data_IF_375716465596
#
_entry.id   IF_375716465596
#
_cell.length_a   1.000
_cell.length_b   1.000
_cell.length_c   1.000
_cell.angle_alpha   90.00
_cell.angle_beta   90.00
_cell.angle_gamma   90.00
#
_symmetry.space_group_name_H-M   'P 1'
#
loop_
_entity.id
_entity.type
_entity.pdbx_description
1 polymer ?
#
# COMPACT_ATOMS: atom_id res chain seq x y z
N UNK A 1 2.78 4.59 12.25
CA UNK A 1 2.66 3.56 11.16
C UNK A 1 1.20 3.56 11.49
N UNK A 2 0.62 3.74 10.58
CA UNK A 2 -1.09 3.68 10.86
C UNK A 2 -1.65 2.94 9.54
N UNK A 3 -2.21 1.82 9.75
CA UNK A 3 -3.08 1.24 8.49
C UNK A 3 -4.66 1.57 8.33
N UNK A 4 -5.00 2.37 6.90
CA UNK A 4 -6.08 2.89 6.51
C UNK A 4 -6.62 2.02 6.06
N UNK A 5 -7.81 1.33 6.55
CA UNK A 5 -9.01 0.65 5.68
C UNK A 5 -9.26 0.93 4.90
N UNK A 6 -9.40 0.51 3.36
CA UNK A 6 -9.81 0.90 2.00
C UNK A 6 -11.15 0.10 1.52
N UNK A 7 -11.79 -0.84 2.10
CA UNK A 7 -12.61 -1.92 2.09
C UNK A 7 -12.22 -3.32 1.59
N UNK A 8 -13.10 -4.45 1.38
CA UNK A 8 -12.67 -5.56 1.19
C UNK A 8 -11.48 -6.04 2.06
N UNK A 9 -11.74 -6.13 3.10
CA UNK A 9 -10.32 -6.31 4.15
C UNK A 9 -9.24 -6.18 3.89
N UNK A 10 -8.51 -4.59 2.50
CA UNK A 10 -7.81 -4.16 2.36
C UNK A 10 -7.11 -3.50 3.12
N UNK A 11 -6.27 -3.06 3.03
CA UNK A 11 -5.32 -2.24 4.15
C UNK A 11 -4.45 -1.65 3.42
N UNK A 12 -4.50 0.31 3.27
CA UNK A 12 -3.32 0.80 3.39
C UNK A 12 -2.45 0.86 4.10
N UNK A 13 -0.86 0.97 3.93
CA UNK A 13 -0.24 1.21 4.81
C UNK A 13 0.92 2.20 4.32
N UNK A 14 1.38 3.20 4.82
CA UNK A 14 2.90 4.43 4.93
C UNK A 14 3.51 4.24 5.56
N UNK A 15 4.59 3.89 5.24
CA UNK A 15 5.75 3.62 6.09
C UNK A 15 6.97 5.19 5.58
N UNK A 16 7.56 5.48 6.59
CA UNK A 16 8.51 6.95 6.05
C UNK A 16 9.63 6.10 6.07
N UNK A 17 10.23 6.43 4.87
CA UNK A 17 11.86 6.15 4.71
C UNK A 17 12.75 6.78 5.25
N UNK A 18 13.53 7.23 6.47
CA UNK A 18 14.32 8.23 6.83
C UNK A 18 15.73 8.47 6.02
N UNK A 19 16.01 6.84 5.44
CA UNK A 19 17.19 7.42 5.11
C UNK A 19 17.18 8.00 2.99
N UNK A 20 15.86 8.21 2.61
CA UNK A 20 15.80 8.65 1.28
C UNK A 20 15.35 9.95 0.95
N UNK A 21 16.88 10.41 0.78
CA UNK A 21 16.51 12.36 0.81
C UNK A 21 15.48 13.29 0.12
N UNK A 22 15.13 14.09 0.65
CA UNK A 22 14.32 14.62 0.15
C UNK A 22 13.26 15.77 0.98
N UNK A 23 12.57 16.75 0.55
CA UNK A 23 12.33 18.30 0.79
C UNK A 23 11.77 17.93 1.87
N UNK A 24 11.59 17.11 3.26
CA UNK A 24 10.68 16.85 3.74
C UNK A 24 10.61 15.70 5.36
N UNK A 25 12.20 15.38 4.75
CA UNK A 25 11.69 14.06 5.97
C UNK A 25 11.99 12.34 5.70
N UNK A 26 12.64 12.19 4.35
CA UNK A 26 12.41 10.70 3.96
C UNK A 26 11.35 10.87 3.24
N UNK A 27 11.94 9.62 1.95
CA UNK A 27 10.84 9.30 1.04
C UNK A 27 9.50 8.16 1.79
N UNK A 28 8.66 7.70 0.99
CA UNK A 28 7.50 7.13 2.00
C UNK A 28 7.30 5.81 0.97
N UNK A 29 7.30 4.55 1.32
CA UNK A 29 6.81 3.10 0.97
C UNK A 29 4.97 3.27 1.08
N UNK A 30 4.16 3.30 0.04
CA UNK A 30 2.99 2.80 0.24
C UNK A 30 3.10 1.45 0.18
N UNK A 31 2.12 0.62 0.99
CA UNK A 31 1.40 -0.82 1.03
C UNK A 31 0.36 -1.02 1.19
N UNK A 32 0.33 -1.97 -0.09
CA UNK A 32 -1.34 -2.23 0.22
C UNK A 32 -1.43 -3.77 0.27
N UNK A 33 -2.14 -4.26 1.35
CA UNK A 33 -2.22 -5.82 2.24
C UNK A 33 -4.26 -5.64 2.18
N UNK A 34 -4.21 -7.39 1.94
CA UNK A 34 -5.42 -7.97 1.59
C UNK A 34 -5.52 -8.68 3.05
N UNK A 35 -6.28 -9.10 3.95
CA UNK A 35 -6.71 -10.10 4.98
C UNK A 35 -7.65 -10.79 4.50
N UNK A 36 -7.36 -12.16 4.13
CA UNK A 36 -8.10 -13.28 4.30
C UNK A 36 -7.93 -14.63 5.17
N UNK A 37 -8.84 -15.24 5.36
CA UNK A 37 -8.82 -15.89 6.08
C UNK A 37 -7.74 -16.48 7.45
N UNK A 38 -7.43 -15.21 7.69
CA UNK A 38 -6.10 -15.01 8.92
C UNK A 38 -4.70 -15.07 8.38
N UNK A 39 -4.89 -14.61 6.83
CA UNK A 39 -3.62 -14.78 5.89
C UNK A 39 -3.13 -13.28 5.41
N UNK A 40 -2.16 -12.89 5.60
CA UNK A 40 -2.22 -11.26 5.06
C UNK A 40 -1.29 -11.66 3.62
N UNK A 41 -1.97 -10.87 2.65
CA UNK A 41 -1.87 -11.02 1.56
C UNK A 41 -0.96 -9.95 0.97
N UNK A 42 0.44 -9.58 0.29
CA UNK A 42 0.86 -8.45 -0.29
C UNK A 42 0.80 -8.39 -2.05
N UNK A 43 -0.18 -7.31 -1.79
CA UNK A 43 -0.98 -6.74 -3.37
C UNK A 43 0.32 -6.22 -3.89
N UNK A 44 0.79 -5.35 -3.42
CA UNK A 44 1.31 -4.11 -4.07
C UNK A 44 2.47 -3.22 -2.65
N UNK A 45 3.83 -2.82 -3.21
CA UNK A 45 4.68 -2.10 -2.37
C UNK A 45 5.32 -0.69 -3.33
N UNK A 46 4.91 0.10 -3.28
CA UNK A 46 5.83 1.19 -4.30
C UNK A 46 6.30 2.53 -3.61
N UNK A 47 7.36 3.13 -4.01
CA UNK A 47 7.49 4.61 -3.44
C UNK A 47 6.24 5.65 -4.07
N UNK A 48 6.00 6.42 -2.95
CA UNK A 48 4.99 7.85 -2.90
C UNK A 48 5.83 8.38 -4.29
N UNK A 49 7.03 8.85 -4.67
CA UNK A 49 7.47 9.39 -5.43
C UNK A 49 7.41 9.10 -6.91
N UNK A 50 7.06 7.91 -6.90
CA UNK A 50 7.21 6.93 -8.47
C UNK A 50 5.65 6.72 -8.58
N UNK A 51 4.88 6.83 -7.40
CA UNK A 51 2.97 6.49 -7.96
C UNK A 51 2.31 7.17 -6.82
N UNK A 52 1.46 7.77 -6.99
CA UNK A 52 0.74 8.95 -6.02
C UNK A 52 -0.39 7.93 -4.65
N UNK A 53 -1.17 7.31 -5.77
CA UNK A 53 -2.14 6.91 -5.08
C UNK A 53 -2.81 5.40 -6.03
N UNK A 54 -2.94 4.07 -5.79
CA UNK A 54 -4.31 3.33 -6.71
C UNK A 54 -4.90 3.61 -6.53
N UNK A 55 -5.76 3.75 -7.78
CA UNK A 55 -7.51 3.93 -8.30
C UNK A 55 -8.33 2.74 -8.08
N UNK A 56 -9.28 2.67 -7.52
CA UNK A 56 -10.31 1.60 -7.29
C UNK A 56 -9.90 0.41 -8.29
N UNK A 57 -9.89 0.72 -9.67
CA UNK A 57 -9.66 -0.12 -10.83
C UNK A 57 -8.45 -1.01 -10.13
N UNK A 58 -7.35 -0.03 -10.82
CA UNK A 58 -5.89 -1.29 -9.96
C UNK A 58 -6.29 -2.25 -8.96
N UNK A 59 -6.55 -1.53 -7.80
CA UNK A 59 -6.79 -2.22 -6.77
C UNK A 59 -7.78 -3.34 -6.96
N UNK A 60 -9.31 -3.45 -7.62
CA UNK A 60 -9.72 -4.58 -8.22
C UNK A 60 -8.93 -5.56 -8.94
N UNK A 61 -7.95 -5.07 -9.42
CA UNK A 61 -7.82 -5.68 -10.50
C UNK A 61 -6.56 -6.67 -9.81
N UNK A 62 -5.37 -6.46 -8.81
CA UNK A 62 -4.72 -6.77 -8.11
C UNK A 62 -5.08 -7.62 -7.43
N UNK A 63 -6.67 -7.90 -6.76
CA UNK A 63 -7.09 -8.52 -5.84
C UNK A 63 -7.69 -9.92 -6.72
N UNK A 64 -7.66 -10.21 -7.92
CA UNK A 64 -8.24 -11.05 -8.70
C UNK A 64 -6.91 -12.10 -8.87
N UNK A 65 -5.67 -11.56 -8.45
CA UNK A 65 -4.59 -12.63 -8.02
C UNK A 65 -4.19 -13.19 -6.59
N UNK A 66 -5.41 -12.59 -5.82
CA UNK A 66 -5.03 -13.36 -5.13
C UNK A 66 -6.77 -14.03 -4.03
N UNK A 67 -7.98 -13.40 -4.82
CA UNK A 67 -8.85 -14.24 -5.06
C UNK A 67 -9.05 -16.39 -4.92
#
# INVERSE_FOLDING_TARGET
>A
MQATPIGKDCYKIRLAISSKGGKSGGGRVVTYVRLLQGKVYLLTIYDKTDQDSLTTKELLALLKGVE
#
